data_IF_414250071378
#
_entry.id   IF_414250071378
#
_cell.length_a   1.000
_cell.length_b   1.000
_cell.length_c   1.000
_cell.angle_alpha   90.00
_cell.angle_beta   90.00
_cell.angle_gamma   90.00
#
_symmetry.space_group_name_H-M   'P 1'
#
loop_
_entity.id
_entity.type
_entity.pdbx_description
1 polymer ?
#
# COMPACT_ATOMS: atom_id res chain seq x y z
N UNK A 1 -14.34 -15.68 -9.91
CA UNK A 1 -13.82 -14.73 -10.34
C UNK A 1 -14.32 -14.25 -11.71
N UNK A 2 -14.36 -12.60 -12.05
CA UNK A 2 -15.45 -12.44 -13.30
C UNK A 2 -14.44 -13.10 -14.35
N UNK A 3 -14.50 -13.29 -15.40
CA UNK A 3 -13.82 -13.75 -16.76
C UNK A 3 -13.50 -12.43 -17.34
N UNK A 4 -14.22 -10.99 -16.81
CA UNK A 4 -13.62 -10.06 -17.72
C UNK A 4 -12.44 -9.33 -17.83
N UNK A 5 -11.50 -9.57 -16.47
CA UNK A 5 -9.67 -9.67 -16.62
C UNK A 5 -9.12 -10.08 -17.47
N UNK A 6 -8.47 -9.13 -18.98
CA UNK A 6 -7.55 -10.17 -19.60
C UNK A 6 -6.22 -10.50 -18.83
N UNK A 7 -5.87 -11.12 -18.37
CA UNK A 7 -4.69 -11.90 -18.09
C UNK A 7 -3.88 -11.95 -19.10
N UNK A 8 -2.42 -11.27 -18.83
CA UNK A 8 -1.22 -11.88 -19.84
C UNK A 8 -0.68 -12.86 -19.32
N UNK A 9 0.26 -13.83 -19.81
CA UNK A 9 0.17 -15.34 -19.92
C UNK A 9 1.92 -14.92 -18.25
N UNK A 10 2.28 -13.84 -18.47
CA UNK A 10 3.65 -14.22 -17.68
C UNK A 10 2.97 -13.23 -15.89
N UNK A 11 1.84 -12.98 -15.77
CA UNK A 11 1.37 -12.63 -14.78
C UNK A 11 0.66 -13.78 -13.72
N UNK A 12 0.59 -14.18 -12.34
CA UNK A 12 -0.37 -15.43 -11.91
C UNK A 12 -1.04 -14.02 -10.77
N UNK A 13 -2.02 -14.43 -10.78
CA UNK A 13 -3.52 -13.52 -10.17
C UNK A 13 -3.41 -14.53 -8.35
N UNK A 14 -3.21 -13.89 -7.46
CA UNK A 14 -2.76 -14.49 -5.90
C UNK A 14 -4.27 -13.89 -5.44
N UNK A 15 -5.31 -14.91 -5.39
CA UNK A 15 -6.38 -14.59 -4.77
C UNK A 15 -6.23 -13.99 -3.54
N UNK A 16 -6.86 -13.29 -2.78
CA UNK A 16 -6.92 -12.63 -1.45
C UNK A 16 -8.59 -13.06 -0.73
N UNK A 17 -8.56 -13.53 -0.04
CA UNK A 17 -9.78 -13.38 0.80
C UNK A 17 -10.84 -12.54 0.87
N UNK A 18 -11.65 -11.52 0.59
CA UNK A 18 -12.23 -10.37 1.26
C UNK A 18 -12.18 -10.39 2.23
N UNK A 19 -11.75 -9.10 2.53
CA UNK A 19 -12.32 -8.29 3.66
C UNK A 19 -10.87 -8.78 4.42
N UNK A 20 -10.09 -9.66 3.86
CA UNK A 20 -8.66 -10.01 4.63
C UNK A 20 -7.29 -9.01 4.22
N UNK A 21 -7.62 -7.87 4.68
CA UNK A 21 -6.57 -6.37 4.63
C UNK A 21 -5.40 -7.00 5.44
N UNK A 22 -5.34 -7.57 6.45
CA UNK A 22 -4.67 -8.32 7.28
C UNK A 22 -3.61 -9.23 6.29
N UNK A 23 -3.77 -9.58 5.62
CA UNK A 23 -2.80 -10.69 4.29
C UNK A 23 -2.73 -9.92 3.49
N UNK A 24 -3.04 -8.29 2.85
CA UNK A 24 -2.42 -7.74 2.01
C UNK A 24 -1.38 -6.86 2.53
N UNK A 25 -0.04 -7.38 2.02
CA UNK A 25 1.26 -7.06 2.91
C UNK A 25 1.24 -5.05 2.23
N UNK A 26 0.76 -4.34 1.24
CA UNK A 26 0.29 -3.15 0.58
C UNK A 26 -0.25 -2.44 1.61
N UNK A 27 -0.88 -3.11 2.67
CA UNK A 27 -1.58 -2.47 3.82
C UNK A 27 -0.63 -2.10 4.70
N UNK A 28 0.55 -2.52 4.76
CA UNK A 28 0.99 -2.19 5.75
C UNK A 28 1.86 -0.99 5.57
N UNK A 29 2.76 -1.14 4.21
CA UNK A 29 3.12 0.08 3.36
C UNK A 29 2.28 1.73 3.53
N UNK A 30 1.05 1.13 2.98
CA UNK A 30 -0.28 2.20 3.52
C UNK A 30 -0.17 2.67 4.73
N UNK A 31 -0.32 2.04 5.86
CA UNK A 31 -0.11 2.61 7.35
C UNK A 31 1.05 3.23 7.55
N UNK A 32 2.13 2.77 7.37
CA UNK A 32 3.28 3.29 7.29
C UNK A 32 3.36 4.86 7.03
N UNK A 33 3.20 4.69 5.51
CA UNK A 33 3.19 5.96 4.73
C UNK A 33 2.09 7.17 5.87
N UNK A 34 0.89 6.64 6.07
CA UNK A 34 0.31 7.18 6.71
C UNK A 34 0.59 7.54 8.16
N UNK A 35 0.88 7.28 8.83
CA UNK A 35 1.61 7.58 10.17
C UNK A 35 2.62 8.32 10.48
N UNK A 36 3.50 8.61 8.98
CA UNK A 36 4.60 9.10 8.67
C UNK A 36 4.72 10.80 8.25
N UNK A 37 3.49 11.01 7.22
CA UNK A 37 3.90 12.06 6.18
C UNK A 37 2.54 12.75 5.59
N UNK A 38 1.12 12.09 5.37
CA UNK A 38 0.14 13.08 4.97
C UNK A 38 -1.00 12.67 6.69
N UNK A 39 -0.55 12.30 7.43
CA UNK A 39 -1.30 12.55 8.74
C UNK A 39 -1.49 13.96 9.34
N UNK A 40 -3.01 14.16 9.62
CA UNK A 40 -2.60 15.58 10.44
C UNK A 40 -2.94 16.46 9.53
N UNK A 41 -2.92 16.75 8.27
CA UNK A 41 -2.96 17.75 7.02
C UNK A 41 -4.36 17.56 6.79
N UNK A 42 -4.67 19.37 6.68
CA UNK A 42 -6.09 20.03 5.90
C UNK A 42 -5.63 20.02 4.38
N UNK A 43 -6.32 19.56 3.30
CA UNK A 43 -5.91 19.40 2.03
C UNK A 43 -7.32 20.28 1.28
N UNK A 44 -6.44 21.10 0.76
CA UNK A 44 -7.42 22.07 -0.47
C UNK A 44 -8.37 22.09 -1.25
N UNK A 45 -7.61 21.02 -2.48
CA UNK A 45 -8.21 20.32 -3.32
C UNK A 45 -7.68 19.13 -3.58
N UNK A 46 -7.93 18.45 -4.34
CA UNK A 46 -8.18 17.03 -5.03
C UNK A 46 -6.38 16.87 -5.28
N UNK A 47 -6.14 17.64 -6.57
CA UNK A 47 -4.64 17.68 -6.58
C UNK A 47 -3.52 17.72 -5.93
N UNK A 48 -4.13 18.28 -4.77
CA UNK A 48 -3.32 18.73 -3.33
C UNK A 48 -3.00 17.27 -2.52
N UNK A 49 -4.15 16.61 -2.24
CA UNK A 49 -4.03 15.34 -1.75
C UNK A 49 -3.40 14.27 -2.74
N UNK A 50 -3.47 13.94 -3.63
CA UNK A 50 -2.11 13.18 -4.91
C UNK A 50 -1.21 13.87 -5.09
N UNK A 51 -0.43 14.96 -4.60
CA UNK A 51 0.71 15.65 -5.04
C UNK A 51 1.21 15.14 -3.36
N UNK A 52 0.62 15.20 -2.57
CA UNK A 52 1.34 14.86 -1.32
C UNK A 52 1.39 13.08 -1.26
N UNK A 53 0.53 12.38 -1.53
CA UNK A 53 0.81 11.09 -1.42
C UNK A 53 1.63 10.70 -2.61
N UNK A 54 2.05 11.15 -3.69
CA UNK A 54 3.25 11.27 -4.46
C UNK A 54 4.27 11.88 -3.60
N UNK A 55 4.68 12.32 -3.00
CA UNK A 55 5.71 12.87 -2.48
C UNK A 55 6.11 11.80 -1.60
N UNK A 56 5.15 11.89 -0.93
CA UNK A 56 5.15 10.63 0.41
C UNK A 56 5.83 9.24 0.14
N UNK A 57 5.28 8.84 -1.59
CA UNK A 57 5.75 7.77 -1.86
C UNK A 57 7.20 7.62 -2.45
N UNK A 58 6.98 8.90 -3.05
CA UNK A 58 8.40 8.85 -3.98
C UNK A 58 9.67 8.57 -2.30
N UNK A 59 9.29 9.91 -1.73
CA UNK A 59 10.43 9.70 -0.38
C UNK A 59 10.43 8.15 0.39
N UNK A 60 9.22 7.30 -0.20
CA UNK A 60 9.68 5.90 -0.02
C UNK A 60 10.44 5.62 -0.59
N UNK A 61 9.77 5.11 -2.05
CA UNK A 61 11.19 4.90 -2.84
C UNK A 61 12.25 4.98 -2.27
N UNK A 62 12.57 5.89 -2.35
CA UNK A 62 14.18 6.37 -1.99
C UNK A 62 14.42 5.81 -0.60
N UNK A 63 13.85 5.26 0.11
CA UNK A 63 14.36 4.62 1.27
C UNK A 63 13.73 2.94 0.98
N UNK A 64 13.89 2.29 0.33
CA UNK A 64 13.44 0.95 0.03
C UNK A 64 14.34 -0.07 1.13
N UNK A 65 14.90 -0.02 2.11
CA UNK A 65 15.28 -0.36 3.04
C UNK A 65 14.20 -0.40 4.02
N UNK A 66 13.48 -0.08 3.99
CA UNK A 66 12.75 0.11 4.90
C UNK A 66 11.06 -0.44 4.18
N UNK A 67 10.85 -0.96 3.03
CA UNK A 67 9.72 -1.08 2.53
C UNK A 67 9.99 -2.72 2.77
N UNK A 68 11.34 -3.09 2.80
CA UNK A 68 11.53 -4.51 2.96
C UNK A 68 11.05 -4.76 4.94
N UNK A 69 11.52 -3.90 5.37
CA UNK A 69 11.33 -4.35 7.13
C UNK A 69 9.82 -3.99 7.28
N UNK A 70 9.18 -3.07 7.20
CA UNK A 70 7.37 -2.64 7.07
C UNK A 70 6.74 -4.18 6.79
N UNK A 71 7.27 -4.50 5.69
CA UNK A 71 6.47 -5.41 5.10
C UNK A 71 6.69 -7.34 6.16
N UNK A 72 7.72 -7.08 7.07
CA UNK A 72 8.16 -8.28 7.88
C UNK A 72 6.96 -7.75 9.17
N UNK A 73 6.37 -6.86 9.47
CA UNK A 73 5.45 -6.41 10.18
C UNK A 73 4.13 -6.98 11.01
N UNK A 74 4.10 -7.77 11.76
CA UNK A 74 3.01 -8.17 12.76
C UNK A 74 1.69 -8.56 12.48
N UNK A 75 0.90 -7.95 11.62
CA UNK A 75 -0.63 -8.20 10.93
C UNK A 75 -1.06 -9.55 10.53
N UNK A 76 0.08 -10.39 10.24
CA UNK A 76 0.05 -11.70 9.25
C UNK A 76 0.60 -12.84 10.53
N UNK A 77 1.12 -12.30 11.55
CA UNK A 77 1.44 -12.86 12.94
C UNK A 77 0.37 -13.06 13.88
N UNK A 78 -0.89 -12.69 13.86
CA UNK A 78 -1.70 -12.67 14.97
C UNK A 78 -3.03 -13.63 14.81
N UNK A 79 -2.48 -14.88 13.65
CA UNK A 79 -3.54 -15.65 13.67
C UNK A 79 -2.23 -17.12 13.33
#
# INVERSE_FOLDING_TARGET
>A
MTGKLKKPANISIVALSAKCLELNPIENVWQFMRDNWPSNRIFTFHDNIVGHCCEAWNKLVDQSWRIMTTGRHQRARRF
#
